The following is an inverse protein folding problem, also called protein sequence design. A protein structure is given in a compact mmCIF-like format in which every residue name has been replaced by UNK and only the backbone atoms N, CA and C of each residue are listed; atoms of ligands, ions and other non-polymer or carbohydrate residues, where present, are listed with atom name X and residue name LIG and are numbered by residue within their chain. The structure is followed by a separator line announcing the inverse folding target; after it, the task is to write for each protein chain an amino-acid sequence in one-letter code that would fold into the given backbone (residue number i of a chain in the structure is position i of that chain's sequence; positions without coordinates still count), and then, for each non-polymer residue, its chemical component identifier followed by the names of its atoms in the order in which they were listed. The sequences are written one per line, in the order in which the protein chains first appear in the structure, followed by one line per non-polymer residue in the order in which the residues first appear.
data_IF_602221808747
#
_entry.id   IF_602221808747
#
_cell.length_a   1.000
_cell.length_b   1.000
_cell.length_c   1.000
_cell.angle_alpha   90.00
_cell.angle_beta   90.00
_cell.angle_gamma   90.00
#
_symmetry.space_group_name_H-M   'P 1'
#
loop_
_entity.id
_entity.type
_entity.pdbx_description
1 polymer ?
#
# COMPACT_ATOMS: atom_id res chain seq x y z
N UNK A 1 -3.52 -30.70 0.53
CA UNK A 1 -2.48 -29.72 1.35
C UNK A 1 -1.61 -28.93 1.21
N UNK A 2 -1.32 -27.82 1.21
CA UNK A 2 0.11 -26.79 1.16
C UNK A 2 1.24 -27.28 2.17
N UNK A 3 1.95 -27.90 2.23
CA UNK A 3 2.77 -28.25 3.36
C UNK A 3 3.58 -26.74 4.05
N UNK A 4 3.21 -26.55 5.25
CA UNK A 4 3.24 -25.45 5.86
C UNK A 4 5.06 -25.54 7.07
N UNK A 5 5.68 -25.19 6.62
CA UNK A 5 7.13 -25.38 7.25
C UNK A 5 7.13 -24.82 8.04
N UNK A 6 7.89 -25.10 9.59
CA UNK A 6 8.55 -24.68 10.87
C UNK A 6 9.19 -22.96 10.94
N UNK A 7 10.07 -23.48 9.67
CA UNK A 7 10.72 -21.63 9.36
C UNK A 7 9.73 -20.82 8.84
N UNK A 8 8.59 -20.59 8.03
CA UNK A 8 7.83 -20.27 8.04
C UNK A 8 7.01 -19.69 8.78
N UNK A 9 6.66 -20.60 9.94
CA UNK A 9 5.54 -20.10 11.30
C UNK A 9 6.60 -19.23 12.14
N UNK A 10 7.79 -19.17 12.45
CA UNK A 10 8.77 -18.94 12.82
C UNK A 10 9.19 -16.98 12.69
N UNK A 11 9.39 -17.73 11.67
CA UNK A 11 9.39 -16.00 10.38
C UNK A 11 8.11 -14.95 10.53
N UNK A 12 7.13 -15.85 10.47
CA UNK A 12 5.51 -14.64 10.89
C UNK A 12 5.81 -14.42 12.00
N UNK A 13 5.89 -14.55 12.88
CA UNK A 13 6.24 -14.23 14.66
C UNK A 13 6.73 -12.71 14.43
N UNK A 14 8.36 -12.92 13.69
CA UNK A 14 8.92 -11.73 13.59
C UNK A 14 8.48 -10.59 12.80
N UNK A 15 7.50 -11.07 12.16
CA UNK A 15 6.87 -9.93 11.22
C UNK A 15 5.74 -9.05 11.34
N UNK A 16 5.54 -9.75 12.77
CA UNK A 16 4.23 -9.16 13.14
C UNK A 16 3.77 -7.49 13.38
N UNK A 17 4.57 -6.56 12.30
CA UNK A 17 4.57 -5.12 12.94
C UNK A 17 3.86 -4.55 13.14
N UNK A 18 2.96 -4.51 12.77
CA UNK A 18 1.49 -3.73 12.72
C UNK A 18 0.84 -3.67 14.12
N UNK A 19 1.67 -4.34 14.80
CA UNK A 19 0.52 -4.23 16.44
C UNK A 19 1.60 -3.63 17.32
N UNK A 20 3.00 -2.58 16.45
CA UNK A 20 3.41 -1.59 17.16
C UNK A 20 2.70 -0.18 16.83
N UNK A 21 1.45 -0.21 16.41
CA UNK A 21 1.09 0.94 16.76
C UNK A 21 0.70 2.19 15.67
N UNK A 22 0.36 3.80 15.87
CA UNK A 22 1.00 4.41 15.26
C UNK A 22 2.20 4.85 15.05
N UNK A 23 2.96 5.31 13.42
CA UNK A 23 3.72 5.44 13.62
C UNK A 23 4.91 4.45 13.95
N UNK A 24 4.33 3.45 13.95
CA UNK A 24 5.73 2.14 14.48
C UNK A 24 6.58 1.62 13.16
N UNK A 25 5.78 1.81 11.91
CA UNK A 25 6.55 1.52 10.74
C UNK A 25 7.26 2.01 9.85
N UNK A 26 8.30 1.78 9.48
CA UNK A 26 9.27 3.34 9.15
C UNK A 26 9.87 3.37 7.68
N UNK A 27 8.28 3.43 6.91
CA UNK A 27 7.84 3.99 5.81
C UNK A 27 7.68 5.08 5.90
N UNK A 28 8.42 6.38 4.89
CA UNK A 28 8.39 7.57 4.82
C UNK A 28 8.14 8.39 3.70
N UNK A 29 8.49 7.44 2.50
CA UNK A 29 7.83 7.88 1.25
C UNK A 29 5.97 8.22 1.04
N UNK A 30 5.87 8.28 0.14
CA UNK A 30 4.43 8.73 -0.57
C UNK A 30 4.33 7.29 -0.56
N UNK A 31 2.68 7.27 0.32
CA UNK A 31 1.87 5.30 -0.13
C UNK A 31 0.69 5.88 -0.18
N UNK A 32 0.38 4.83 -1.41
CA UNK A 32 -1.39 4.65 -2.11
C UNK A 32 -1.63 3.19 -1.82
N UNK A 33 -2.85 3.23 -0.74
CA UNK A 33 -3.56 2.25 -0.22
C UNK A 33 -4.67 1.60 -0.63
N UNK A 34 -5.09 1.01 -1.62
CA UNK A 34 -6.34 0.60 -2.14
C UNK A 34 -7.02 -1.31 -1.48
N UNK A 35 -7.77 -0.65 -1.03
CA UNK A 35 -8.05 -1.99 -0.65
C UNK A 35 -9.80 -2.14 -1.30
N UNK A 36 -10.05 -3.29 -1.87
CA UNK A 36 -11.17 -3.95 -1.80
C UNK A 36 -12.32 -4.14 -0.11
N UNK A 37 -13.57 -3.50 -0.99
CA UNK A 37 -14.67 -3.53 0.52
C UNK A 37 -15.26 -5.14 0.51
N UNK A 38 -15.44 -5.44 -0.85
CA UNK A 38 -15.71 -7.03 -0.87
C UNK A 38 -14.90 -8.29 -0.44
N UNK A 39 -13.80 -7.84 0.03
CA UNK A 39 -12.96 -8.87 0.43
C UNK A 39 -12.74 -10.12 1.72
N UNK A 40 -12.94 -10.62 1.19
CA UNK A 40 -13.34 -11.61 2.60
C UNK A 40 -12.38 -12.46 3.37
N UNK A 41 -11.14 -12.07 2.38
CA UNK A 41 -9.96 -12.79 3.34
C UNK A 41 -9.32 -11.64 4.28
N UNK A 42 -9.44 -10.34 3.67
CA UNK A 42 -8.63 -9.39 4.91
C UNK A 42 -9.81 -8.53 5.27
N UNK A 43 -9.84 -8.47 6.63
CA UNK A 43 -10.82 -7.08 6.82
C UNK A 43 -10.16 -5.96 6.79
N UNK A 44 -11.05 -5.03 5.93
CA UNK A 44 -10.85 -3.70 5.62
C UNK A 44 -10.07 -2.77 6.67
N UNK A 45 -10.61 -2.83 7.99
CA UNK A 45 -10.33 -2.32 9.26
C UNK A 45 -8.56 -2.05 9.13
N UNK A 46 -7.99 -3.35 8.56
CA UNK A 46 -6.73 -3.69 8.66
C UNK A 46 -6.11 -1.97 7.49
N UNK A 47 -6.55 -2.39 6.42
CA UNK A 47 -6.21 -1.32 5.96
C UNK A 47 -5.90 0.40 6.44
N UNK A 48 -7.09 0.75 7.07
CA UNK A 48 -6.96 2.01 8.03
C UNK A 48 -5.64 1.85 9.04
N UNK A 49 -5.80 0.85 9.81
CA UNK A 49 -4.70 0.50 10.87
C UNK A 49 -2.83 0.55 10.83
N UNK A 50 -3.04 -0.24 8.66
CA UNK A 50 -1.89 0.11 7.99
C UNK A 50 -1.03 1.34 8.07
N UNK A 51 -2.40 2.16 7.52
CA UNK A 51 -2.15 3.50 7.25
C UNK A 51 -2.10 4.45 8.36
N UNK A 52 -2.44 4.02 9.21
CA UNK A 52 -2.01 4.73 11.29
C UNK A 52 -0.49 4.63 11.32
N UNK A 53 -0.32 3.04 11.04
CA UNK A 53 1.15 2.64 11.41
C UNK A 53 2.61 2.77 10.69
N UNK A 54 2.18 3.54 9.68
CA UNK A 54 3.12 4.19 8.69
C UNK A 54 3.83 5.60 8.98
N UNK A 55 5.07 5.99 9.21
CA UNK A 55 5.53 7.27 9.15
C UNK A 55 5.18 8.47 8.23
N UNK A 56 5.17 7.73 7.49
CA UNK A 56 4.68 8.81 5.58
C UNK A 56 3.96 9.68 6.37
N UNK A 57 4.12 10.81 5.91
CA UNK A 57 3.47 11.92 5.42
C UNK A 57 2.22 12.45 4.52
N UNK A 58 2.66 11.45 3.86
CA UNK A 58 1.62 11.70 2.23
C UNK A 58 0.96 9.94 2.34
N UNK A 59 0.08 9.46 3.28
CA UNK A 59 -0.54 8.27 3.29
C UNK A 59 -1.53 8.65 2.36
N UNK A 60 -1.98 7.37 1.54
CA UNK A 60 -3.98 7.64 1.16
C UNK A 60 -4.50 6.17 0.87
N UNK A 61 -5.73 6.11 1.33
CA UNK A 61 -6.42 5.04 1.62
C UNK A 61 -7.66 5.42 0.57
N UNK A 62 -7.76 4.09 -0.48
CA UNK A 62 -8.94 4.13 -1.54
C UNK A 62 -9.32 3.01 -1.13
N UNK A 63 -10.66 2.71 -0.92
CA UNK A 63 -11.85 1.93 -0.43
C UNK A 63 -12.70 1.84 -2.08
N UNK A 64 -12.46 0.68 -2.59
CA UNK A 64 -13.34 0.22 -3.31
C UNK A 64 -14.69 -1.01 -3.30
N UNK A 65 -15.80 -0.12 -3.63
CA UNK A 65 -16.95 -1.12 -3.13
C UNK A 65 -17.06 -1.95 -4.27
N UNK A 66 -17.22 -3.05 -3.89
CA UNK A 66 -17.60 -4.27 -4.82
C UNK A 66 -16.22 -4.71 -4.89
N UNK A 67 -15.09 -4.42 -4.99
CA UNK A 67 -13.57 -5.10 -4.89
C UNK A 67 -13.33 -6.32 -4.14
N UNK A 68 -13.18 -7.04 -4.84
CA UNK A 68 -12.46 -8.46 -3.99
C UNK A 68 -11.26 -8.04 -3.24
N UNK A 69 -10.50 -9.24 -3.01
CA UNK A 69 -9.24 -9.50 -2.65
C UNK A 69 -8.21 -9.50 -3.95
N UNK A 70 -8.81 -10.01 -5.19
CA UNK A 70 -7.84 -10.04 -6.18
C UNK A 70 -7.55 -8.51 -7.34
N UNK A 71 -8.53 -7.81 -7.18
CA UNK A 71 -8.86 -6.19 -7.84
C UNK A 71 -8.55 -6.55 -9.05
N UNK A 72 -9.64 -7.25 -9.96
CA UNK A 72 -9.60 -7.72 -10.78
C UNK A 72 -10.26 -6.98 -11.93
N UNK A 73 -11.18 -6.47 -11.79
CA UNK A 73 -11.83 -5.59 -12.44
C UNK A 73 -10.81 -4.40 -13.09
N UNK A 74 -11.46 -4.39 -14.36
CA UNK A 74 -10.70 -3.27 -15.27
C UNK A 74 -10.59 -1.97 -14.82
N UNK A 75 -11.34 -1.24 -13.89
CA UNK A 75 -12.03 -0.12 -13.04
C UNK A 75 -10.84 -0.51 -12.09
N UNK A 76 -10.67 -1.57 -11.87
CA UNK A 76 -9.87 -1.67 -9.73
C UNK A 76 -7.91 -1.84 -11.14
N UNK A 77 -7.99 -1.83 -11.58
CA UNK A 77 -6.50 -2.29 -12.95
C UNK A 77 -5.89 -0.44 -13.05
N UNK A 78 -7.20 0.20 -13.87
CA UNK A 78 -7.04 1.72 -14.05
C UNK A 78 -6.73 2.20 -12.86
N UNK A 79 -7.02 2.07 -11.64
CA UNK A 79 -7.08 2.98 -10.35
C UNK A 79 -5.78 2.72 -10.35
N UNK A 80 -5.04 1.33 -10.14
CA UNK A 80 -3.55 0.81 -9.85
C UNK A 80 -2.53 1.76 -10.89
N UNK A 81 -2.70 1.64 -11.76
CA UNK A 81 -2.38 2.58 -12.94
C UNK A 81 -2.41 4.13 -12.57
N UNK A 82 -3.26 4.45 -12.49
CA UNK A 82 -3.38 6.23 -11.89
C UNK A 82 -2.92 6.45 -10.49
N UNK A 83 -2.83 4.89 -9.71
CA UNK A 83 -2.18 5.44 -8.42
C UNK A 83 -0.89 5.38 -8.48
N UNK A 84 -0.02 4.79 -9.69
CA UNK A 84 1.19 4.60 -9.71
C UNK A 84 1.67 5.91 -10.39
N UNK A 85 1.25 6.61 -11.78
CA UNK A 85 0.95 7.90 -12.07
C UNK A 85 1.70 8.94 -11.43
N UNK A 86 0.04 8.84 -10.46
CA UNK A 86 -0.06 10.00 -9.31
C UNK A 86 1.80 9.90 -8.75
N UNK A 87 2.07 8.87 -8.51
CA UNK A 87 3.15 8.71 -7.01
C UNK A 87 4.65 9.05 -8.16
N UNK A 88 4.57 8.76 -9.48
CA UNK A 88 5.53 9.01 -10.65
C UNK A 88 5.83 11.02 -10.48
N UNK A 89 4.14 11.58 -10.87
CA UNK A 89 4.50 13.00 -10.96
C UNK A 89 4.69 13.80 -9.89
N UNK A 90 4.46 12.84 -8.96
CA UNK A 90 5.21 13.58 -7.08
C UNK A 90 6.37 13.57 -7.08
N UNK A 91 7.26 12.82 -7.32
CA UNK A 91 8.55 12.32 -7.42
C UNK A 91 9.44 13.41 -8.90
N UNK A 92 8.58 13.47 -10.26
CA UNK A 92 9.12 14.52 -11.33
C UNK A 92 9.15 16.05 -10.33
N UNK A 93 9.36 16.20 -9.56
CA UNK A 93 9.91 18.07 -9.34
C UNK A 93 10.94 18.24 -10.67
N UNK A 94 10.28 19.61 -11.32
CA UNK A 94 10.93 19.94 -12.10
C UNK A 94 12.76 20.08 -12.20
N UNK A 95 13.48 19.27 -12.34
CA UNK A 95 14.68 20.01 -12.26
C UNK A 95 15.05 21.12 -12.87
N UNK A 96 14.84 22.07 -12.52
CA UNK A 96 15.06 23.60 -13.34
C UNK A 96 16.44 24.18 -13.51
N UNK A 97 17.66 23.23 -12.04
CA UNK A 97 18.61 22.99 -11.95
C UNK A 97 19.48 22.97 -13.18
N UNK A 98 18.68 21.80 -14.44
CA UNK A 98 19.97 21.62 -15.24
C UNK A 98 19.94 22.30 -16.53
N UNK A 99 20.78 22.85 -16.61
CA UNK A 99 20.72 24.05 -17.65
C UNK A 99 20.98 23.02 -18.74
N UNK A 100 20.33 22.08 -19.83
CA UNK A 100 20.43 21.61 -20.82
C UNK A 100 19.00 21.35 -21.14
N UNK A 101 17.86 21.64 -21.89
CA UNK A 101 16.96 21.64 -22.13
C UNK A 101 16.12 23.27 -23.19
N UNK A 102 16.92 24.01 -23.75
CA UNK A 102 16.67 24.80 -24.72
C UNK A 102 16.99 24.13 -26.17
#
# INVERSE_FOLDING_TARGET
PYPISKKFIEDAKTNLILQGGPESIKVECPVRLLQGMADEEIPDELALRLASSLRSKDVRLTYIKGSNHSMETESDFNLMCDSTEQILDQFFEFDLRTPGSG
#
